data_IF_141410399912
#
_entry.id   IF_141410399912
#
_cell.length_a   1.000
_cell.length_b   1.000
_cell.length_c   1.000
_cell.angle_alpha   90.00
_cell.angle_beta   90.00
_cell.angle_gamma   90.00
#
_symmetry.space_group_name_H-M   'P 1'
#
loop_
_entity.id
_entity.type
_entity.pdbx_description
1 polymer ?
#
# COMPACT_ATOMS: atom_id res chain seq x y z
N UNK A 1 31.65 1.19 -1.02
CA UNK A 1 30.19 1.35 -1.20
C UNK A 1 29.31 1.92 -0.42
N UNK A 2 29.21 3.45 -0.38
CA UNK A 2 28.15 4.12 0.84
C UNK A 2 26.79 3.59 0.52
N UNK A 3 26.51 2.52 1.36
CA UNK A 3 25.27 2.29 1.68
C UNK A 3 24.55 3.21 2.35
N UNK A 4 24.08 4.00 1.60
CA UNK A 4 23.15 5.66 1.68
C UNK A 4 21.53 4.73 2.27
N UNK A 5 21.71 4.65 3.46
CA UNK A 5 20.57 4.20 3.87
C UNK A 5 19.42 5.46 4.21
N UNK A 6 18.94 5.90 2.75
CA UNK A 6 18.09 6.70 2.77
C UNK A 6 16.24 6.56 2.88
N UNK A 7 15.42 6.63 3.22
CA UNK A 7 14.40 6.28 4.11
C UNK A 7 13.62 7.00 2.79
N UNK A 8 12.00 6.15 2.15
CA UNK A 8 11.37 6.89 1.02
C UNK A 8 10.05 6.38 1.63
N UNK A 9 9.01 6.91 1.31
CA UNK A 9 7.95 6.70 1.07
C UNK A 9 7.66 5.84 -0.05
N UNK A 10 6.62 4.16 0.39
CA UNK A 10 6.06 3.40 -0.84
C UNK A 10 4.62 3.38 -0.64
N UNK A 11 3.93 3.11 -1.86
CA UNK A 11 2.59 2.43 -1.70
C UNK A 11 2.67 1.10 -2.46
N UNK A 12 1.81 0.72 -1.38
CA UNK A 12 1.55 -0.66 -1.72
C UNK A 12 0.16 -0.97 -3.12
N UNK A 13 0.16 -0.95 -3.98
CA UNK A 13 -1.16 -0.79 -4.93
C UNK A 13 -1.78 -1.73 -4.86
N UNK A 14 -1.41 -2.48 -4.34
CA UNK A 14 -3.33 -3.88 -4.07
C UNK A 14 -3.63 -3.33 -2.79
N UNK A 15 -3.07 -2.36 -1.61
CA UNK A 15 -3.74 -1.93 -0.89
C UNK A 15 -4.28 -0.31 -0.98
N UNK A 16 -3.77 0.27 -2.24
CA UNK A 16 -3.91 1.64 -2.39
C UNK A 16 -5.86 1.79 -3.22
N UNK A 17 -6.99 2.85 -2.09
CA UNK A 17 -8.19 2.70 -2.94
C UNK A 17 -8.17 3.89 -4.06
N UNK A 18 -7.29 4.64 -3.80
CA UNK A 18 -7.28 6.42 -4.40
C UNK A 18 -8.26 6.77 -3.67
N UNK A 19 -8.50 6.75 -2.43
CA UNK A 19 -8.67 7.54 -1.70
C UNK A 19 -8.88 9.43 -1.50
N UNK A 20 -7.76 9.75 -2.14
CA UNK A 20 -6.94 10.95 -2.36
C UNK A 20 -6.12 11.84 -0.89
N UNK A 21 -6.59 11.00 0.04
CA UNK A 21 -6.51 11.34 1.61
C UNK A 21 -5.22 11.85 1.89
N UNK A 22 -4.09 10.81 0.96
CA UNK A 22 -2.31 11.46 1.24
C UNK A 22 -1.89 12.03 0.51
N UNK A 23 -2.77 12.42 -0.79
CA UNK A 23 -2.41 13.89 -1.46
C UNK A 23 -2.84 14.93 -0.91
N UNK A 24 -4.04 15.31 -0.51
CA UNK A 24 -4.58 16.05 0.18
C UNK A 24 -4.11 17.00 2.05
N UNK A 25 -3.32 16.12 2.64
CA UNK A 25 -2.43 15.89 3.61
C UNK A 25 -1.22 16.17 3.10
N UNK A 26 -0.51 15.72 2.52
CA UNK A 26 0.87 16.52 1.96
C UNK A 26 0.65 17.83 1.43
N UNK A 27 -0.37 18.34 0.67
CA UNK A 27 -0.45 19.47 0.05
C UNK A 27 -0.49 20.34 1.12
N UNK A 28 -1.80 20.39 2.03
CA UNK A 28 -2.21 20.85 3.46
C UNK A 28 -0.81 20.79 4.78
N UNK A 29 0.00 20.14 4.21
CA UNK A 29 1.45 20.12 5.06
C UNK A 29 2.19 20.94 4.69
N UNK A 30 2.65 21.13 3.11
CA UNK A 30 3.32 22.59 2.87
C UNK A 30 2.74 23.85 2.53
N UNK A 31 1.48 23.92 1.86
CA UNK A 31 1.05 25.35 2.16
C UNK A 31 0.01 25.78 3.11
N UNK A 32 -0.18 24.60 4.31
CA UNK A 32 -1.30 25.05 5.10
C UNK A 32 -2.86 25.44 3.85
N UNK A 33 -3.05 24.78 2.70
CA UNK A 33 -3.63 24.84 1.48
C UNK A 33 -4.18 23.52 0.92
N UNK A 34 -5.59 23.19 0.68
CA UNK A 34 -5.79 21.77 -0.09
C UNK A 34 -5.24 22.06 -1.34
N UNK A 35 -4.12 22.27 -1.49
CA UNK A 35 -3.73 22.20 -2.87
C UNK A 35 -3.33 21.05 -3.55
N UNK A 36 -3.62 19.98 -4.18
CA UNK A 36 -2.62 18.63 -4.66
C UNK A 36 -1.85 19.30 -5.34
N UNK A 37 -1.51 20.14 -6.40
CA UNK A 37 -0.44 20.21 -7.06
C UNK A 37 1.01 20.56 -6.07
N UNK A 38 1.05 20.62 -5.23
CA UNK A 38 2.17 21.37 -4.53
C UNK A 38 2.49 19.64 -3.42
N UNK A 39 1.57 19.16 -3.38
CA UNK A 39 1.71 17.36 -3.16
C UNK A 39 2.85 16.89 -3.64
N UNK A 40 3.88 16.29 -2.76
CA UNK A 40 5.01 14.95 -3.02
C UNK A 40 4.55 13.74 -3.38
N UNK A 41 3.00 13.45 -3.58
CA UNK A 41 2.27 12.61 -3.99
C UNK A 41 1.67 12.85 -5.17
N UNK A 42 1.63 12.29 -6.00
CA UNK A 42 0.73 12.42 -7.29
C UNK A 42 -0.24 11.03 -7.31
N UNK A 43 -1.45 11.31 -8.39
CA UNK A 43 -2.45 10.05 -8.60
C UNK A 43 -2.53 10.23 -10.30
N UNK A 44 -2.08 9.21 -10.03
CA UNK A 44 -2.04 8.35 -11.74
C UNK A 44 -3.34 7.32 -11.65
N UNK A 45 -4.25 7.77 -12.93
CA UNK A 45 -4.94 7.12 -13.02
C UNK A 45 -4.76 5.88 -14.29
N UNK A 46 -4.68 4.16 -13.84
CA UNK A 46 -4.75 3.19 -14.21
C UNK A 46 -5.66 2.36 -14.74
N UNK A 47 -5.83 2.50 -15.76
CA UNK A 47 -6.61 2.11 -16.93
C UNK A 47 -7.07 0.86 -16.36
N UNK A 48 -6.26 -0.72 -16.67
CA UNK A 48 -6.73 -1.54 -16.16
C UNK A 48 -7.22 -2.33 -15.01
N UNK A 49 -6.84 -0.86 -13.76
CA UNK A 49 -7.22 -0.90 -12.28
C UNK A 49 -8.51 -0.81 -12.85
N UNK A 50 -8.82 0.74 -13.33
CA UNK A 50 -10.52 1.22 -13.38
C UNK A 50 -10.05 2.27 -12.58
N UNK A 51 -8.80 2.84 -11.59
CA UNK A 51 -9.68 3.37 -9.93
C UNK A 51 -7.63 4.43 -10.36
N UNK A 52 -7.45 5.41 -9.64
CA UNK A 52 -6.37 5.99 -9.82
C UNK A 52 -5.37 5.39 -8.31
N UNK A 53 -4.08 5.10 -8.99
CA UNK A 53 -3.27 4.90 -7.85
C UNK A 53 -2.38 6.01 -7.33
N UNK A 54 -1.78 5.71 -5.97
CA UNK A 54 -1.28 7.00 -5.54
C UNK A 54 0.10 6.52 -5.82
N UNK A 55 1.16 7.78 -6.38
CA UNK A 55 2.74 7.27 -6.49
C UNK A 55 3.49 8.74 -5.61
N UNK A 56 4.40 8.20 -4.71
CA UNK A 56 5.08 8.74 -3.41
C UNK A 56 6.69 9.38 -3.99
N UNK A 57 7.17 10.22 -4.76
CA UNK A 57 8.64 10.70 -4.79
C UNK A 57 9.11 11.78 -3.07
N UNK A 58 9.28 10.83 -2.24
CA UNK A 58 9.48 11.51 -1.15
C UNK A 58 10.30 10.80 -0.01
N UNK A 59 11.10 11.44 0.63
CA UNK A 59 11.96 11.04 1.63
C UNK A 59 11.17 11.19 3.04
N UNK A 60 10.29 11.73 3.38
CA UNK A 60 9.41 11.81 4.55
C UNK A 60 10.46 13.45 5.19
N UNK A 61 11.21 14.00 4.50
CA UNK A 61 11.97 15.47 4.89
C UNK A 61 11.14 16.11 5.09
N UNK A 62 10.24 16.52 4.32
CA UNK A 62 9.33 18.12 4.82
C UNK A 62 8.16 17.94 6.26
N UNK A 63 8.42 16.50 6.47
CA UNK A 63 7.36 16.10 7.97
C UNK A 63 8.67 15.95 9.17
N UNK A 64 7.99 16.43 9.82
CA UNK A 64 9.13 16.37 11.19
C UNK A 64 9.46 15.28 11.87
N UNK A 65 9.93 14.08 10.99
CA UNK A 65 10.28 13.10 11.20
C UNK A 65 9.63 11.81 10.66
N UNK A 66 8.46 12.08 10.97
CA UNK A 66 7.53 10.90 10.65
C UNK A 66 6.69 11.36 9.28
N UNK A 67 5.90 10.80 8.50
CA UNK A 67 5.28 11.36 7.60
C UNK A 67 3.65 11.21 7.54
N UNK A 68 3.39 12.34 7.69
CA UNK A 68 1.26 12.62 8.16
C UNK A 68 1.01 11.57 6.73
N UNK A 69 1.01 11.76 5.54
CA UNK A 69 0.35 10.83 4.56
C UNK A 69 0.15 9.25 5.40
N UNK A 70 0.99 8.65 6.12
CA UNK A 70 0.78 7.22 6.48
C UNK A 70 0.03 7.34 7.48
N UNK A 71 -0.41 8.19 8.44
CA UNK A 71 -1.04 8.02 9.48
C UNK A 71 -2.64 8.48 8.93
N UNK A 72 -2.95 8.90 7.58
CA UNK A 72 -3.74 9.09 7.36
C UNK A 72 -4.33 8.27 6.45
N UNK A 73 -3.51 7.39 6.26
CA UNK A 73 -4.42 6.05 4.89
C UNK A 73 -5.29 5.24 5.99
N UNK A 74 -6.35 5.35 5.14
CA UNK A 74 -7.27 4.15 6.06
C UNK A 74 -7.29 3.07 5.64
N UNK A 75 -6.55 2.63 4.42
CA UNK A 75 -6.30 1.19 4.11
C UNK A 75 -4.84 0.25 4.48
N UNK A 76 -4.17 1.73 4.79
CA UNK A 76 -2.53 1.30 5.46
C UNK A 76 -1.58 0.99 4.21
N UNK A 77 -2.25 1.36 2.57
CA UNK A 77 -1.52 1.11 2.15
C UNK A 77 0.50 1.90 1.99
N UNK A 78 0.14 3.28 2.63
CA UNK A 78 1.65 3.86 2.67
C UNK A 78 2.61 3.24 3.98
N UNK A 79 4.15 2.68 3.27
CA UNK A 79 4.96 2.64 4.18
C UNK A 79 6.28 3.01 3.93
N UNK A 80 6.89 3.67 5.31
CA UNK A 80 7.83 4.32 5.18
C UNK A 80 8.93 3.49 6.07
N UNK A 81 10.14 4.07 5.65
CA UNK A 81 11.92 3.24 6.15
C UNK A 81 12.51 2.96 5.15
N UNK A 82 13.25 2.19 5.01
CA UNK A 82 15.01 2.03 3.89
C UNK A 82 14.08 1.46 2.93
N UNK A 83 14.92 0.47 2.20
CA UNK A 83 14.46 -0.91 1.26
C UNK A 83 14.24 -1.90 2.10
N UNK A 84 15.12 -2.26 2.79
CA UNK A 84 15.41 -3.07 3.78
C UNK A 84 14.41 -3.49 4.23
N UNK A 85 13.33 -2.57 5.15
CA UNK A 85 11.96 -2.48 6.01
C UNK A 85 11.26 -2.73 5.22
N UNK A 86 10.33 -2.28 3.85
CA UNK A 86 10.21 -2.22 2.85
C UNK A 86 9.89 -3.27 2.11
N UNK A 87 11.12 -3.88 2.47
CA UNK A 87 10.77 -5.46 1.94
C UNK A 87 10.51 -6.51 2.60
N UNK A 88 10.81 -6.59 3.71
CA UNK A 88 10.34 -7.07 4.86
C UNK A 88 9.11 -6.99 5.02
N UNK A 89 8.09 -5.81 4.94
CA UNK A 89 6.76 -5.77 5.14
C UNK A 89 5.92 -6.55 3.96
N UNK A 90 6.66 -6.22 2.61
CA UNK A 90 6.32 -6.50 1.58
C UNK A 90 6.25 -7.87 1.55
N UNK A 91 7.08 -9.11 2.04
CA UNK A 91 7.60 -10.45 2.21
C UNK A 91 6.02 -11.01 3.48
N UNK A 92 5.66 -10.07 4.52
CA UNK A 92 5.02 -10.17 5.47
C UNK A 92 3.53 -10.18 4.71
N UNK A 93 3.28 -8.91 3.91
CA UNK A 93 1.35 -8.63 3.25
C UNK A 93 2.08 -10.18 2.07
N UNK A 94 3.19 -10.53 1.63
CA UNK A 94 2.68 -11.60 0.39
C UNK A 94 2.36 -13.16 1.06
N UNK A 95 2.62 -13.36 2.06
CA UNK A 95 2.46 -14.29 2.82
C UNK A 95 1.24 -14.29 3.45
N UNK A 96 0.89 -13.22 4.12
CA UNK A 96 -0.97 -13.03 4.21
C UNK A 96 -1.83 -13.37 3.40
N UNK A 97 -1.55 -12.76 1.84
CA UNK A 97 -2.16 -12.56 1.34
C UNK A 97 -2.14 -14.06 0.42
N UNK A 98 -1.04 -14.88 0.50
CA UNK A 98 -0.91 -16.37 0.63
C UNK A 98 -1.48 -17.21 1.39
N UNK A 99 -1.91 -16.96 2.55
CA UNK A 99 -3.04 -17.55 3.52
C UNK A 99 -4.41 -17.02 3.35
N UNK A 100 -4.82 -16.16 2.75
CA UNK A 100 -6.10 -15.80 2.88
C UNK A 100 -6.77 -16.14 1.47
N UNK A 101 -5.69 -16.28 0.62
CA UNK A 101 -6.40 -16.59 -1.03
C UNK A 101 -5.13 -17.78 -1.58
N UNK A 102 -5.08 -19.21 -0.75
CA UNK A 102 -4.83 -20.03 -1.28
C UNK A 102 -5.66 -20.63 -2.05
N UNK A 103 -5.06 -21.03 -2.99
CA UNK A 103 -6.25 -21.60 -4.14
C UNK A 103 -6.84 -23.07 -3.57
N UNK A 104 -5.91 -23.36 -2.81
CA UNK A 104 -6.81 -24.85 -1.95
C UNK A 104 -8.03 -24.81 -0.79
N UNK A 105 -7.64 -23.22 -0.66
CA UNK A 105 -9.02 -22.77 0.28
C UNK A 105 -10.41 -22.40 -0.32
N UNK A 106 -10.02 -21.43 -2.07
CA UNK A 106 -10.34 -21.13 -2.73
C UNK A 106 -11.20 -22.45 -3.71
N UNK A 107 -11.33 -23.22 -3.62
CA UNK A 107 -12.08 -24.69 -3.93
C UNK A 107 -13.24 -24.39 -3.53
N UNK A 108 -14.57 -24.67 -4.04
CA UNK A 108 -16.02 -23.88 -3.71
C UNK A 108 -16.11 -25.63 -3.36
N UNK A 109 -17.79 -26.02 -2.45
CA UNK A 109 -17.79 -27.01 -2.08
C UNK A 109 -17.79 -27.73 -3.25
N UNK A 110 -17.96 -27.21 -4.63
CA UNK A 110 -18.10 -28.43 -5.74
C UNK A 110 -17.11 -28.39 -6.49
N UNK A 111 -15.68 -28.14 -5.89
CA UNK A 111 -14.53 -28.96 -6.45
C UNK A 111 -13.72 -29.79 -5.16
N UNK A 112 -14.32 -30.58 -4.82
CA UNK A 112 -14.05 -31.65 -3.83
C UNK A 112 -13.99 -32.37 -4.87
N UNK A 113 -12.66 -32.96 -4.72
CA UNK A 113 -12.40 -35.03 -5.48
C UNK A 113 -13.38 -35.29 -4.68
N UNK A 114 -14.13 -36.13 -5.67
CA UNK A 114 -15.33 -37.00 -4.50
C UNK A 114 -14.65 -38.41 -3.76
N UNK A 115 -14.65 -38.03 -2.57
CA UNK A 115 -13.81 -38.86 -1.82
C UNK A 115 -14.12 -38.38 0.05
N UNK A 116 -14.82 -39.04 0.11
CA UNK A 116 -15.32 -39.23 1.85
C UNK A 116 -16.70 -38.42 2.44
N UNK A 117 -17.41 -38.86 3.11
CA UNK A 117 -17.44 -39.39 4.01
C UNK A 117 -19.03 -40.29 4.57
N UNK A 118 -19.49 -41.19 4.65
CA UNK A 118 -20.80 -41.51 5.04
C UNK A 118 -20.77 -41.68 6.71
N UNK A 119 -21.48 -40.58 6.79
CA UNK A 119 -22.20 -40.42 8.34
C UNK A 119 -23.56 -41.10 8.63
N UNK A 120 -23.17 -41.89 9.54
CA UNK A 120 -24.72 -42.64 10.17
C UNK A 120 -25.89 -42.10 10.24
#
# INVERSE_FOLDING_TARGET
MNNNKKNFIYIEPTLCSGCTSCVSICGFNETKEFSNSTSNIILTFIEEAGFHEAIANCDGSPCSMKPKCINCCPTGALMWGTLQDIAAKKMILARERQKKFNSAKVRGPWTLDSGHEELE
#
